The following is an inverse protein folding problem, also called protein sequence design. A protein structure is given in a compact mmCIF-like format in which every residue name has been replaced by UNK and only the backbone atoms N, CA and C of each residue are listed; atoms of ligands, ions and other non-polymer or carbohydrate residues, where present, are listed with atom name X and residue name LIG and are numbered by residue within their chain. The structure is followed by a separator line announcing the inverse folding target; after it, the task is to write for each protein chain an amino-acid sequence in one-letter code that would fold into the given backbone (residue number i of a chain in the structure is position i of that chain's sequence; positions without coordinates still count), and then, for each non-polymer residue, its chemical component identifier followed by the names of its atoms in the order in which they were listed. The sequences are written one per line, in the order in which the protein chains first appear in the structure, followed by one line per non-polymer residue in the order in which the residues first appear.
data_IF_447463209301
#
_entry.id   IF_447463209301
#
_cell.length_a   1.000
_cell.length_b   1.000
_cell.length_c   1.000
_cell.angle_alpha   90.00
_cell.angle_beta   90.00
_cell.angle_gamma   90.00
#
_symmetry.space_group_name_H-M   'P 1'
#
loop_
_entity.id
_entity.type
_entity.pdbx_description
1 polymer ?
#
# COMPACT_ATOMS: atom_id res chain seq x y z
N UNK A 1 -32.56 -7.86 37.18
CA UNK A 1 -32.70 -8.59 36.10
C UNK A 1 -30.99 -8.12 35.47
N UNK A 2 -30.15 -8.94 35.64
CA UNK A 2 -28.40 -8.68 34.94
C UNK A 2 -28.66 -8.67 33.79
N UNK A 3 -28.38 -7.89 32.83
CA UNK A 3 -28.63 -7.98 31.35
C UNK A 3 -26.96 -8.88 31.11
N UNK A 4 -26.75 -10.21 30.45
CA UNK A 4 -25.95 -10.71 30.02
C UNK A 4 -25.38 -9.56 29.12
N UNK A 5 -24.21 -9.51 29.46
CA UNK A 5 -23.34 -8.91 28.34
C UNK A 5 -23.09 -10.46 27.00
N UNK A 6 -23.53 -10.63 26.11
CA UNK A 6 -22.82 -11.97 25.65
C UNK A 6 -21.59 -10.94 24.95
N UNK A 7 -20.52 -12.00 25.14
CA UNK A 7 -18.94 -11.77 24.40
C UNK A 7 -19.27 -12.33 23.34
N UNK A 8 -18.85 -11.44 22.47
CA UNK A 8 -19.33 -11.43 21.16
C UNK A 8 -17.66 -12.32 20.54
N UNK A 9 -18.12 -13.74 20.20
CA UNK A 9 -16.50 -14.16 19.68
C UNK A 9 -15.54 -13.44 18.73
N UNK A 10 -14.74 -13.47 18.98
CA UNK A 10 -13.33 -12.77 18.37
C UNK A 10 -13.42 -13.20 17.01
N UNK A 11 -13.07 -12.22 15.83
CA UNK A 11 -13.03 -12.55 14.59
C UNK A 11 -13.82 -11.40 13.57
N UNK A 12 -14.18 -12.35 12.51
CA UNK A 12 -14.17 -11.02 10.78
C UNK A 12 -15.16 -10.05 11.65
N UNK A 13 -16.24 -10.12 12.30
CA UNK A 13 -17.18 -9.27 13.22
C UNK A 13 -16.68 -8.35 14.09
N UNK A 14 -15.46 -8.38 14.84
CA UNK A 14 -14.81 -7.91 15.50
C UNK A 14 -14.15 -6.50 14.67
N UNK A 15 -13.99 -6.53 13.43
CA UNK A 15 -13.89 -5.48 12.17
C UNK A 15 -15.14 -4.89 11.58
N UNK A 16 -16.13 -5.42 12.08
CA UNK A 16 -17.32 -4.35 11.51
C UNK A 16 -17.52 -3.24 12.00
N UNK A 17 -17.74 -1.95 11.23
CA UNK A 17 -17.75 -0.65 11.59
C UNK A 17 -19.00 -0.35 10.66
N UNK A 18 -19.53 1.21 11.12
CA UNK A 18 -20.97 1.39 10.34
C UNK A 18 -20.18 2.23 8.75
N UNK A 19 -20.26 1.72 7.58
CA UNK A 19 -19.62 2.48 6.58
C UNK A 19 -19.82 3.93 6.14
N UNK A 20 -21.51 4.05 6.06
CA UNK A 20 -22.12 5.37 6.24
C UNK A 20 -21.49 6.94 7.15
N UNK A 21 -20.67 6.38 8.47
CA UNK A 21 -20.85 7.00 9.39
C UNK A 21 -19.11 7.10 9.06
N UNK A 22 -18.61 6.08 8.83
CA UNK A 22 -16.92 6.43 9.14
C UNK A 22 -16.84 6.94 7.18
N UNK A 23 -17.54 6.89 5.98
CA UNK A 23 -17.27 7.84 5.08
C UNK A 23 -17.33 9.66 5.38
N UNK A 24 -18.63 9.62 6.53
CA UNK A 24 -18.85 11.51 6.90
C UNK A 24 -17.59 11.58 7.54
N UNK A 25 -17.29 10.78 8.28
CA UNK A 25 -16.38 11.05 9.49
C UNK A 25 -14.83 11.72 8.52
N UNK A 26 -14.51 10.73 7.73
CA UNK A 26 -13.22 10.84 6.63
C UNK A 26 -13.51 11.98 6.22
N UNK A 27 -15.12 12.43 5.28
CA UNK A 27 -14.95 13.48 4.64
C UNK A 27 -14.85 14.52 5.35
N UNK A 28 -15.20 14.68 6.72
CA UNK A 28 -14.93 15.61 7.51
C UNK A 28 -13.87 16.32 7.77
N UNK A 29 -12.81 15.39 8.10
CA UNK A 29 -11.70 15.52 7.97
C UNK A 29 -10.77 16.00 6.79
N UNK A 30 -11.32 15.26 5.76
CA UNK A 30 -10.49 15.60 4.53
C UNK A 30 -11.15 17.79 4.30
N UNK A 31 -12.39 17.84 4.57
CA UNK A 31 -12.91 19.46 4.30
C UNK A 31 -12.04 19.96 5.72
N UNK A 32 -11.91 19.43 6.59
CA UNK A 32 -11.21 20.18 7.46
C UNK A 32 -9.68 20.27 6.80
N UNK A 33 -9.09 19.39 7.17
CA UNK A 33 -7.39 20.04 6.14
C UNK A 33 -7.53 20.78 5.12
N UNK A 34 -8.32 20.34 4.24
CA UNK A 34 -8.33 21.52 3.10
C UNK A 34 -8.53 23.28 3.34
N UNK A 35 -9.29 23.10 4.27
CA UNK A 35 -9.87 24.57 4.75
C UNK A 35 -9.03 25.12 5.49
N UNK A 36 -8.18 24.30 6.50
CA UNK A 36 -7.56 24.68 7.20
C UNK A 36 -5.49 25.21 6.18
N UNK A 37 -5.38 24.25 5.60
CA UNK A 37 -4.94 24.78 4.14
C UNK A 37 -4.65 25.28 3.05
N UNK A 38 -6.16 26.28 3.27
CA UNK A 38 -5.97 27.00 2.11
C UNK A 38 -6.32 26.39 0.73
N UNK A 39 -6.75 24.84 0.55
CA UNK A 39 -6.47 23.44 -0.37
C UNK A 39 -7.80 23.71 -1.30
N UNK A 40 -7.62 23.21 -2.18
CA UNK A 40 -9.15 23.92 -3.24
C UNK A 40 -9.44 22.42 -3.26
N UNK A 41 -8.76 20.80 -3.65
CA UNK A 41 -9.19 19.56 -3.94
C UNK A 41 -8.01 19.05 -3.34
N UNK A 42 -8.13 17.66 -4.16
CA UNK A 42 -8.00 16.55 -4.21
C UNK A 42 -7.22 15.78 -5.29
N UNK A 43 -5.55 15.76 -5.22
CA UNK A 43 -5.29 14.69 -6.35
C UNK A 43 -4.45 13.56 -5.50
N UNK A 44 -5.03 12.60 -6.62
CA UNK A 44 -4.19 11.23 -6.39
C UNK A 44 -3.78 10.16 -7.40
N UNK A 45 -2.99 9.58 -7.38
CA UNK A 45 -2.54 8.14 -7.84
C UNK A 45 -3.73 7.15 -7.79
N UNK A 46 -4.26 6.62 -9.09
CA UNK A 46 -5.12 5.71 -9.41
C UNK A 46 -4.17 4.44 -10.18
N UNK A 47 -4.76 3.39 -9.77
CA UNK A 47 -3.69 2.14 -10.27
C UNK A 47 -4.98 1.08 -10.40
N UNK A 48 -6.13 1.34 -10.39
CA UNK A 48 -7.03 0.49 -10.61
C UNK A 48 -6.64 -0.73 -9.35
N UNK A 49 -6.58 -0.92 -7.77
CA UNK A 49 -6.10 -1.59 -6.76
C UNK A 49 -7.32 -0.53 -6.21
N UNK A 50 -8.04 -1.73 -4.96
CA UNK A 50 -9.06 -1.20 -4.31
C UNK A 50 -8.84 -0.29 -3.30
N UNK A 51 -7.76 0.30 -2.56
CA UNK A 51 -7.02 1.04 -2.04
C UNK A 51 -7.27 2.45 -2.39
N UNK A 52 -6.72 2.69 -3.97
CA UNK A 52 -6.90 4.00 -4.55
C UNK A 52 -8.40 3.95 -4.71
N UNK A 53 -8.89 3.52 -4.90
CA UNK A 53 -10.72 3.23 -5.61
C UNK A 53 -11.36 4.10 -4.42
N UNK A 54 -11.18 3.18 -3.42
CA UNK A 54 -12.09 3.97 -2.16
C UNK A 54 -11.53 5.54 -1.41
N UNK A 55 -10.20 5.59 -1.48
CA UNK A 55 -10.04 6.94 -1.23
C UNK A 55 -10.42 8.22 -2.47
N UNK A 56 -10.76 7.43 -4.19
CA UNK A 56 -10.91 8.50 -5.26
C UNK A 56 -13.06 8.36 -4.66
N UNK A 57 -12.99 7.42 -4.14
CA UNK A 57 -14.53 7.61 -4.29
C UNK A 57 -15.17 8.62 -2.82
N UNK A 58 -14.31 7.93 -1.63
CA UNK A 58 -14.50 9.05 -0.05
C UNK A 58 -13.85 10.50 -0.77
N UNK A 59 -13.17 10.60 -1.14
CA UNK A 59 -13.09 12.03 -1.96
C UNK A 59 -14.46 12.91 -2.85
N UNK A 60 -14.56 11.84 -3.76
CA UNK A 60 -15.84 12.56 -4.30
C UNK A 60 -16.88 12.82 -3.47
N UNK A 61 -17.43 11.70 -2.09
CA UNK A 61 -18.56 11.69 -1.89
C UNK A 61 -18.45 13.23 -0.96
N UNK A 62 -16.81 13.44 -0.20
CA UNK A 62 -16.84 14.45 0.53
C UNK A 62 -17.06 15.65 -0.46
N UNK A 63 -16.36 16.41 -1.28
CA UNK A 63 -15.90 17.32 -1.96
C UNK A 63 -16.98 17.32 -3.63
N UNK A 64 -17.34 16.63 -3.93
CA UNK A 64 -17.65 16.69 -5.34
C UNK A 64 -16.89 16.19 -6.62
N UNK A 65 -17.12 15.79 -7.59
CA UNK A 65 -16.06 15.46 -8.50
C UNK A 65 -15.06 15.86 -9.18
N UNK A 66 -15.81 17.14 -9.47
CA UNK A 66 -15.17 18.46 -9.51
C UNK A 66 -14.02 19.24 -8.80
N UNK A 67 -13.23 18.57 -8.28
CA UNK A 67 -12.57 18.52 -6.87
C UNK A 67 -11.81 17.49 -6.78
N UNK A 68 -11.91 16.87 -7.15
CA UNK A 68 -11.19 15.78 -7.37
C UNK A 68 -10.19 15.08 -8.18
N UNK A 69 -9.40 15.36 -8.88
CA UNK A 69 -7.91 15.13 -10.07
C UNK A 69 -7.42 13.76 -9.94
N UNK A 70 -8.07 12.65 -10.63
CA UNK A 70 -6.69 11.70 -10.91
C UNK A 70 -5.52 11.68 -11.77
N UNK A 71 -4.36 10.44 -11.23
CA UNK A 71 -3.35 10.10 -12.51
C UNK A 71 -3.34 9.11 -12.50
N UNK A 72 -3.39 8.48 -13.59
CA UNK A 72 -3.29 7.51 -14.60
C UNK A 72 -1.47 7.84 -14.79
N UNK A 73 -1.22 6.69 -13.79
CA UNK A 73 0.61 6.37 -13.90
C UNK A 73 1.69 5.39 -14.31
N UNK A 74 1.15 4.94 -15.71
CA UNK A 74 1.60 3.28 -15.77
C UNK A 74 3.19 3.74 -16.02
N UNK A 75 3.73 2.64 -16.13
CA UNK A 75 5.11 2.33 -16.92
C UNK A 75 5.69 0.94 -17.56
N UNK A 76 6.58 0.87 -18.26
CA UNK A 76 6.87 -0.50 -18.89
C UNK A 76 6.53 -1.51 -18.56
N UNK A 77 6.86 -1.59 -17.37
CA UNK A 77 6.58 -2.95 -16.76
C UNK A 77 4.88 -3.14 -16.10
N UNK A 78 4.52 -1.94 -16.11
CA UNK A 78 2.81 -2.32 -15.55
C UNK A 78 2.02 -3.33 -16.40
N UNK A 79 0.89 -4.02 -15.99
CA UNK A 79 0.00 -4.82 -16.08
C UNK A 79 -0.84 -3.93 -17.30
N UNK A 80 -0.91 -4.40 -18.30
CA UNK A 80 -2.14 -4.29 -19.57
C UNK A 80 -2.90 -3.12 -19.17
N UNK A 81 -3.98 -4.64 -17.57
CA UNK A 81 -4.97 -4.14 -17.26
C UNK A 81 -5.41 -2.86 -16.59
N UNK A 82 -3.72 -2.78 -16.50
CA UNK A 82 -4.24 -1.48 -14.62
C UNK A 82 -5.22 0.07 -15.67
N UNK A 83 -4.10 0.36 -16.80
CA UNK A 83 -5.23 1.44 -17.30
C UNK A 83 -6.58 1.31 -17.45
N UNK A 84 -7.04 -0.24 -17.56
CA UNK A 84 -8.80 -0.58 -17.88
C UNK A 84 -9.27 -0.20 -16.65
N UNK A 85 -8.98 -0.45 -15.75
CA UNK A 85 -9.71 -0.47 -14.29
C UNK A 85 -9.25 0.94 -13.82
N UNK A 86 -8.39 1.28 -13.85
CA UNK A 86 -8.13 3.50 -13.48
C UNK A 86 -9.27 3.98 -14.06
N UNK A 87 -9.32 4.18 -15.36
CA UNK A 87 -10.01 4.74 -16.15
C UNK A 87 -11.43 4.61 -15.79
N UNK A 88 -11.97 3.21 -15.84
CA UNK A 88 -13.58 2.95 -15.51
C UNK A 88 -13.49 3.46 -14.17
N UNK A 89 -12.77 3.55 -12.93
CA UNK A 89 -13.16 4.16 -11.90
C UNK A 89 -13.67 5.86 -12.08
N UNK A 90 -12.54 6.22 -12.66
CA UNK A 90 -12.29 7.15 -12.83
C UNK A 90 -13.84 8.14 -13.27
N UNK A 91 -14.49 7.26 -14.86
CA UNK A 91 -15.42 7.27 -15.57
C UNK A 91 -16.68 6.94 -14.68
N UNK A 92 -16.67 6.01 -13.93
CA UNK A 92 -17.74 5.57 -12.82
C UNK A 92 -17.80 7.08 -11.98
N UNK A 93 -16.94 7.57 -11.62
CA UNK A 93 -17.09 8.58 -10.41
C UNK A 93 -17.53 9.86 -10.78
N UNK A 94 -16.95 10.37 -12.73
CA UNK A 94 -17.28 11.29 -12.91
C UNK A 94 -16.22 12.54 -13.05
N UNK A 95 -14.73 11.40 -12.05
CA UNK A 95 -13.90 13.02 -12.24
C UNK A 95 -12.67 12.88 -13.18
N UNK A 96 -12.23 14.20 -13.48
CA UNK A 96 -10.75 14.48 -13.90
C UNK A 96 -9.96 13.83 -14.27
N UNK A 97 -9.19 13.44 -15.12
CA UNK A 97 -7.96 12.51 -14.89
C UNK A 97 -7.05 13.05 -15.69
N UNK A 98 -5.82 12.29 -16.04
CA UNK A 98 -4.46 12.45 -16.93
C UNK A 98 -3.81 11.34 -16.87
N UNK A 99 -3.19 10.62 -17.88
CA UNK A 99 -2.36 10.10 -18.34
C UNK A 99 -1.19 10.68 -18.16
N UNK A 100 0.19 10.06 -17.48
CA UNK A 100 1.11 10.14 -17.41
C UNK A 100 2.43 9.23 -17.22
N UNK A 101 2.54 8.71 -18.57
CA UNK A 101 3.54 7.66 -18.73
C UNK A 101 5.36 8.24 -18.37
N UNK A 102 5.78 7.30 -16.85
CA UNK A 102 6.41 7.71 -16.12
C UNK A 102 7.67 6.80 -16.40
N UNK A 103 7.57 6.02 -17.65
CA UNK A 103 8.89 5.29 -18.46
C UNK A 103 10.14 6.36 -18.62
N UNK A 104 9.65 6.92 -19.26
CA UNK A 104 10.74 8.04 -19.46
C UNK A 104 11.42 8.25 -18.63
N UNK A 105 11.04 9.07 -17.27
CA UNK A 105 11.73 9.46 -15.97
C UNK A 105 12.26 8.11 -15.34
N UNK A 106 12.03 7.25 -15.34
CA UNK A 106 12.42 5.81 -14.99
C UNK A 106 13.97 5.12 -15.83
N UNK A 107 13.58 5.54 -16.99
CA UNK A 107 14.92 5.40 -17.53
C UNK A 107 15.60 6.44 -17.34
N UNK A 108 15.53 7.88 -17.27
CA UNK A 108 16.16 8.63 -16.91
C UNK A 108 17.33 9.00 -15.55
N UNK A 109 16.63 8.11 -14.49
CA UNK A 109 16.71 7.68 -13.66
C UNK A 109 17.97 6.74 -13.23
N UNK A 110 17.96 5.60 -14.26
CA UNK A 110 18.36 4.33 -14.80
C UNK A 110 17.87 3.12 -13.68
N UNK A 111 16.29 3.54 -13.71
CA UNK A 111 16.00 2.75 -12.45
C UNK A 111 16.03 0.96 -13.19
N UNK A 112 15.46 0.76 -14.25
CA UNK A 112 15.57 -0.66 -14.97
C UNK A 112 17.04 -1.21 -14.87
N UNK A 113 18.25 -0.06 -15.39
CA UNK A 113 19.80 -0.27 -15.87
C UNK A 113 20.03 -0.97 -14.08
N UNK A 114 20.03 0.17 -13.10
CA UNK A 114 20.72 -0.20 -11.70
C UNK A 114 19.97 -1.66 -11.20
N UNK A 115 18.65 -1.69 -11.42
CA UNK A 115 17.88 -3.13 -10.64
C UNK A 115 18.56 -4.44 -12.00
N UNK A 116 18.62 -4.57 -13.07
CA UNK A 116 19.04 -5.27 -14.00
C UNK A 116 20.40 -6.10 -13.71
N UNK A 117 21.61 -4.91 -13.45
CA UNK A 117 23.01 -5.16 -12.72
C UNK A 117 22.82 -5.55 -11.45
N UNK A 118 22.57 -5.28 -10.67
CA UNK A 118 21.98 -5.74 -9.53
C UNK A 118 21.82 -7.35 -9.55
N UNK A 119 20.68 -7.59 -9.77
CA UNK A 119 20.25 -8.93 -10.88
C UNK A 119 21.56 -9.51 -11.18
N UNK A 120 22.27 -9.17 -12.37
CA UNK A 120 23.17 -10.10 -13.07
C UNK A 120 24.20 -10.21 -12.08
N UNK A 121 24.45 -9.65 -10.85
CA UNK A 121 25.49 -10.25 -9.63
C UNK A 121 25.12 -11.33 -9.04
N UNK A 122 23.75 -12.29 -9.38
CA UNK A 122 23.52 -13.54 -8.72
C UNK A 122 22.92 -13.96 -9.76
N UNK A 123 22.76 -13.61 -11.02
CA UNK A 123 22.36 -14.23 -12.32
C UNK A 123 22.92 -13.95 -13.55
N UNK A 124 24.29 -14.16 -13.37
CA UNK A 124 24.43 -13.43 -14.67
C UNK A 124 24.46 -13.44 -16.26
N UNK A 125 23.54 -14.28 -16.24
CA UNK A 125 22.75 -14.18 -17.65
C UNK A 125 21.36 -13.62 -17.88
N UNK A 126 20.89 -13.06 -16.46
CA UNK A 126 20.00 -11.84 -16.87
C UNK A 126 19.86 -10.47 -17.96
N UNK A 127 18.84 -10.63 -18.74
CA UNK A 127 19.00 -9.57 -19.42
C UNK A 127 17.84 -9.21 -20.40
N UNK A 128 18.10 -8.74 -21.36
CA UNK A 128 16.61 -8.67 -21.97
C UNK A 128 15.72 -9.44 -22.19
N UNK A 129 14.09 -9.44 -21.92
CA UNK A 129 12.80 -10.19 -21.56
C UNK A 129 12.83 -10.93 -20.62
N UNK A 130 13.91 -11.10 -20.15
CA UNK A 130 13.52 -12.08 -18.54
C UNK A 130 12.92 -10.77 -17.51
N UNK A 131 12.11 -11.75 -16.68
CA UNK A 131 11.16 -11.12 -15.91
C UNK A 131 12.04 -11.07 -14.44
N UNK A 132 11.54 -10.43 -13.53
CA UNK A 132 12.40 -11.22 -11.87
C UNK A 132 10.72 -10.48 -10.91
N UNK A 133 11.01 -10.74 -9.98
CA UNK A 133 10.64 -10.42 -8.69
C UNK A 133 11.58 -11.13 -7.13
N UNK A 134 11.19 -9.94 -6.58
CA UNK A 134 11.80 -10.59 -4.88
C UNK A 134 11.06 -11.45 -4.25
N UNK A 135 11.44 -12.40 -3.44
CA UNK A 135 10.63 -13.37 -2.55
C UNK A 135 11.04 -13.47 -1.35
N UNK A 136 10.33 -13.29 -0.25
CA UNK A 136 10.91 -13.43 1.51
C UNK A 136 10.03 -15.14 1.50
N UNK A 137 10.61 -16.17 2.16
CA UNK A 137 10.13 -17.35 2.45
C UNK A 137 8.93 -16.94 3.73
N UNK A 138 8.22 -17.78 3.81
CA UNK A 138 6.95 -17.52 4.60
C UNK A 138 7.24 -17.78 6.33
N UNK A 139 6.97 -17.02 6.98
CA UNK A 139 6.60 -16.70 8.14
C UNK A 139 6.22 -18.06 9.54
N UNK A 140 4.79 -18.85 8.96
CA UNK A 140 4.04 -19.57 9.14
C UNK A 140 4.95 -20.93 9.16
N UNK A 141 5.54 -21.15 8.34
CA UNK A 141 6.30 -22.22 8.01
C UNK A 141 7.85 -23.04 8.61
N UNK A 142 8.45 -21.56 9.29
CA UNK A 142 9.99 -21.99 9.53
C UNK A 142 10.18 -20.72 10.05
N UNK A 143 11.18 -20.89 11.68
CA UNK A 143 11.90 -20.32 12.05
C UNK A 143 13.46 -20.11 11.17
N UNK A 144 13.50 -20.17 10.01
CA UNK A 144 14.93 -19.89 9.51
C UNK A 144 15.14 -18.62 9.19
N UNK A 145 16.24 -18.23 9.20
CA UNK A 145 16.51 -17.08 8.54
C UNK A 145 16.06 -16.80 7.50
N UNK A 146 15.55 -15.45 7.25
CA UNK A 146 14.45 -15.49 5.95
C UNK A 146 15.74 -14.40 5.45
N UNK A 147 16.40 -14.93 4.12
CA UNK A 147 16.53 -14.24 3.23
C UNK A 147 16.04 -14.17 1.72
N UNK A 148 16.12 -12.70 1.44
CA UNK A 148 15.44 -12.45 -0.01
C UNK A 148 16.00 -13.17 -0.73
N UNK A 149 15.38 -13.51 -1.86
CA UNK A 149 16.06 -14.51 -2.97
C UNK A 149 14.98 -13.58 -4.33
N UNK A 150 15.74 -13.90 -5.46
CA UNK A 150 14.87 -13.08 -6.61
C UNK A 150 14.43 -14.76 -7.40
N UNK A 151 13.08 -14.34 -7.66
CA UNK A 151 12.78 -15.23 -9.13
C UNK A 151 12.86 -14.74 -10.38
N UNK A 152 13.95 -15.56 -11.35
CA UNK A 152 13.91 -15.23 -12.94
C UNK A 152 12.59 -15.57 -13.63
N UNK A 153 12.53 -15.39 -14.52
CA UNK A 153 12.09 -15.64 -15.47
C UNK A 153 12.74 -15.39 -16.91
N UNK A 154 13.44 -16.52 -17.15
CA UNK A 154 13.79 -16.50 -18.95
C UNK A 154 12.91 -16.11 -20.02
N UNK A 155 13.33 -15.91 -20.93
CA UNK A 155 12.49 -15.65 -22.41
C UNK A 155 11.69 -16.78 -22.72
N UNK A 156 12.01 -17.95 -22.39
CA UNK A 156 11.34 -19.65 -22.73
C UNK A 156 9.86 -19.81 -21.53
N UNK A 157 10.59 -18.83 -20.46
CA UNK A 157 9.11 -19.37 -19.78
C UNK A 157 9.79 -20.17 -18.30
N UNK A 158 11.23 -20.33 -18.46
CA UNK A 158 11.72 -20.71 -17.34
C UNK A 158 12.03 -19.87 -16.01
N UNK A 159 11.67 -20.63 -14.85
CA UNK A 159 11.94 -20.24 -13.66
C UNK A 159 12.99 -20.89 -12.67
N UNK A 160 13.50 -19.60 -12.16
CA UNK A 160 14.66 -20.19 -11.21
C UNK A 160 15.02 -19.41 -10.07
N UNK A 161 15.09 -19.64 -8.63
CA UNK A 161 15.04 -18.96 -7.59
C UNK A 161 16.19 -18.85 -7.20
N UNK A 162 17.42 -17.51 -7.02
CA UNK A 162 18.44 -17.25 -6.11
C UNK A 162 18.41 -15.97 -5.17
N UNK A 163 19.53 -16.78 -4.06
CA UNK A 163 19.42 -16.00 -3.40
C UNK A 163 20.04 -15.08 -3.38
N UNK A 164 19.22 -13.84 -2.37
CA UNK A 164 20.09 -12.12 -3.30
C UNK A 164 21.54 -12.21 -2.09
N UNK A 165 22.33 -11.49 -1.99
CA UNK A 165 23.83 -10.70 -1.17
C UNK A 165 22.90 -9.89 -0.77
N UNK A 166 23.48 -9.06 -0.15
CA UNK A 166 23.07 -7.87 0.95
C UNK A 166 22.78 -6.63 -0.22
N UNK A 167 23.99 -6.84 -0.81
CA UNK A 167 24.15 -5.45 -1.90
C UNK A 167 23.38 -5.61 -3.20
N UNK A 168 23.10 -6.54 -3.18
CA UNK A 168 22.27 -7.23 -4.74
C UNK A 168 20.74 -6.63 -3.91
N UNK A 169 20.30 -6.96 -3.30
CA UNK A 169 18.77 -6.88 -2.49
C UNK A 169 18.77 -5.41 -2.24
N UNK A 170 19.81 -4.65 -1.48
CA UNK A 170 19.67 -3.38 -1.17
C UNK A 170 19.49 -2.07 -2.86
N UNK A 171 20.12 -2.36 -3.73
CA UNK A 171 20.56 -1.89 -4.74
C UNK A 171 19.19 -2.49 -5.37
N UNK A 172 18.39 -3.20 -5.32
CA UNK A 172 17.00 -3.89 -6.13
C UNK A 172 16.01 -2.65 -5.88
N UNK A 173 15.74 -3.07 -4.56
CA UNK A 173 15.24 -2.06 -3.63
C UNK A 173 15.07 -1.10 -3.67
N UNK A 174 16.39 -0.09 -3.34
CA UNK A 174 16.83 1.26 -4.02
C UNK A 174 16.43 1.65 -5.42
N UNK A 175 16.65 0.77 -6.58
CA UNK A 175 15.72 0.80 -7.66
C UNK A 175 14.28 0.92 -7.60
N UNK A 176 14.12 -0.04 -7.60
CA UNK A 176 12.81 -0.06 -7.64
C UNK A 176 11.47 1.09 -6.70
N UNK A 177 11.99 1.71 -5.57
CA UNK A 177 11.87 2.90 -4.71
C UNK A 177 11.69 4.03 -5.86
N UNK A 178 12.11 3.93 -6.90
CA UNK A 178 12.65 5.30 -8.16
C UNK A 178 10.92 5.08 -8.31
N UNK A 179 10.05 4.26 -8.93
CA UNK A 179 8.98 4.15 -9.35
C UNK A 179 7.79 5.25 -8.41
N UNK A 180 7.88 4.08 -7.08
CA UNK A 180 6.83 5.00 -6.39
C UNK A 180 7.09 6.56 -6.03
N UNK A 181 8.37 6.96 -5.56
CA UNK A 181 8.97 8.54 -6.15
C UNK A 181 8.58 9.29 -6.99
N UNK A 182 8.86 8.91 -8.81
CA UNK A 182 8.39 9.33 -10.01
C UNK A 182 6.75 9.84 -9.79
N UNK A 183 6.10 8.65 -9.43
CA UNK A 183 4.55 8.50 -9.26
C UNK A 183 4.30 10.48 -8.48
N UNK A 184 4.80 9.98 -7.09
CA UNK A 184 5.09 11.05 -6.35
C UNK A 184 5.31 12.63 -6.54
N UNK A 185 6.41 12.29 -7.19
CA UNK A 185 6.86 14.04 -8.11
C UNK A 185 5.40 14.29 -9.03
N UNK A 186 4.99 13.38 -9.68
CA UNK A 186 3.85 14.33 -10.19
C UNK A 186 2.25 14.49 -9.35
N UNK A 187 1.76 13.62 -8.72
CA UNK A 187 1.25 14.21 -8.25
C UNK A 187 1.34 15.08 -7.23
N UNK A 188 2.69 15.33 -6.69
CA UNK A 188 2.74 16.98 -6.18
C UNK A 188 3.05 18.48 -7.10
N UNK A 189 3.23 17.58 -8.83
CA UNK A 189 3.16 18.77 -9.50
C UNK A 189 1.87 19.34 -9.85
N UNK A 190 0.89 18.57 -9.87
CA UNK A 190 -0.76 18.08 -10.20
C UNK A 190 -1.39 19.08 -9.03
N UNK A 191 -0.56 18.61 -7.55
CA UNK A 191 -1.50 19.53 -6.55
C UNK A 191 -0.79 20.86 -6.41
N UNK A 192 0.27 21.34 -6.48
CA UNK A 192 0.61 22.52 -6.86
C UNK A 192 -0.05 23.39 -7.69
N UNK A 193 -0.44 23.08 -9.12
CA UNK A 193 -0.61 23.46 -10.25
C UNK A 193 -2.17 23.78 -9.98
N UNK A 194 -2.72 22.50 -9.21
CA UNK A 194 -4.24 23.53 -8.64
C UNK A 194 -4.83 24.00 -7.64
N UNK A 195 -3.58 24.15 -6.51
CA UNK A 195 -3.89 24.06 -5.40
C UNK A 195 -4.45 23.01 -4.82
N UNK A 196 -4.16 22.30 -4.74
CA UNK A 196 -5.21 20.61 -4.70
C UNK A 196 -4.12 20.47 -3.21
N UNK A 197 -4.44 19.18 -2.79
CA UNK A 197 -3.74 18.34 -1.68
C UNK A 197 -3.19 17.28 -2.19
N UNK A 198 -2.66 16.32 -1.80
CA UNK A 198 -2.37 15.07 -1.95
C UNK A 198 -2.43 14.51 -0.79
N UNK A 199 -3.65 13.32 -1.87
CA UNK A 199 -4.28 12.21 -0.77
C UNK A 199 -3.14 10.82 -0.75
N UNK A 200 -2.94 10.15 0.42
CA UNK A 200 -2.47 9.21 0.22
C UNK A 200 -3.20 8.14 0.34
N UNK A 201 -2.94 6.75 -0.12
CA UNK A 201 -3.66 5.44 -0.18
C UNK A 201 -3.51 4.39 0.77
N UNK A 202 -2.39 4.16 1.81
CA UNK A 202 -2.33 3.21 2.16
C UNK A 202 -3.43 3.02 3.35
N UNK A 203 -3.83 1.64 3.32
CA UNK A 203 -4.59 1.08 4.39
C UNK A 203 -3.98 0.75 5.35
N UNK A 204 -4.42 0.38 6.97
CA UNK A 204 -4.24 0.13 8.22
C UNK A 204 -2.91 -0.90 8.34
N UNK A 205 -2.86 -2.00 7.15
CA UNK A 205 -2.07 -3.22 7.20
C UNK A 205 -0.62 -2.44 6.52
N UNK A 206 -0.51 -1.44 5.59
CA UNK A 206 0.26 -1.16 4.97
C UNK A 206 0.76 -0.27 6.03
N UNK A 207 0.16 0.66 6.83
CA UNK A 207 0.56 2.17 7.01
C UNK A 207 1.33 1.27 8.68
N UNK A 208 0.68 0.20 9.46
CA UNK A 208 1.27 0.11 10.73
C UNK A 208 2.61 -0.92 10.20
N UNK A 209 2.64 -1.46 9.23
CA UNK A 209 3.69 -1.98 9.06
C UNK A 209 5.29 -1.43 8.11
N UNK A 210 4.83 -0.25 7.93
CA UNK A 210 5.77 0.11 6.97
C UNK A 210 5.89 -0.26 5.04
N UNK A 211 4.71 -0.93 4.99
CA UNK A 211 5.12 -1.00 3.46
C UNK A 211 4.70 -0.56 2.16
N UNK A 212 5.54 0.93 2.38
CA UNK A 212 5.32 2.11 1.70
C UNK A 212 6.76 2.66 1.41
N UNK A 213 6.92 3.38 0.27
CA UNK A 213 8.17 3.78 -0.12
C UNK A 213 8.30 5.33 0.65
N UNK A 214 9.34 5.41 1.85
CA UNK A 214 9.25 6.55 2.19
C UNK A 214 9.26 7.86 0.98
N UNK A 215 9.05 8.80 1.44
CA UNK A 215 8.95 10.19 -0.19
C UNK A 215 8.54 9.62 -1.35
N UNK A 216 8.00 8.22 -1.40
CA UNK A 216 6.98 7.53 -3.13
C UNK A 216 5.55 7.43 -2.21
N UNK A 217 4.70 6.60 -2.50
CA UNK A 217 3.56 6.47 -2.23
C UNK A 217 3.33 6.55 -0.56
N UNK A 218 4.30 6.54 0.65
CA UNK A 218 4.37 6.97 1.47
C UNK A 218 3.83 8.87 1.89
N UNK A 219 3.94 9.38 0.79
CA UNK A 219 4.36 10.70 0.97
C UNK A 219 2.59 11.04 0.75
N UNK A 220 2.05 12.21 1.50
CA UNK A 220 0.70 12.81 1.47
C UNK A 220 0.62 13.97 1.91
N UNK A 221 -0.27 14.35 1.87
CA UNK A 221 -1.01 15.77 2.68
C UNK A 221 -2.75 15.18 4.00
N UNK A 222 -2.59 14.52 2.90
CA UNK A 222 -3.82 13.54 3.70
C UNK A 222 -3.85 11.53 3.71
N UNK A 223 -4.21 11.09 4.63
CA UNK A 223 -4.59 9.38 4.57
C UNK A 223 -5.47 9.02 5.19
N UNK A 224 -6.45 9.02 4.03
CA UNK A 224 -8.07 8.70 4.70
C UNK A 224 -8.43 7.01 4.93
N UNK A 225 -7.41 6.82 4.57
CA UNK A 225 -7.46 5.07 5.08
C UNK A 225 -6.58 4.36 6.02
N UNK A 226 -5.50 5.04 5.94
CA UNK A 226 -4.73 4.78 6.91
C UNK A 226 -4.82 4.00 8.09
N UNK A 227 -5.95 4.20 8.98
CA UNK A 227 -6.56 3.83 10.11
C UNK A 227 -7.03 2.56 9.63
N UNK A 228 -7.87 2.36 8.89
CA UNK A 228 -8.58 1.06 8.25
C UNK A 228 -8.19 -0.33 7.58
N UNK A 229 -8.73 -1.26 8.64
CA UNK A 229 -8.06 -2.76 8.36
C UNK A 229 -8.42 -2.93 6.70
N UNK A 230 -7.81 -3.84 5.80
CA UNK A 230 -8.13 -4.09 4.53
C UNK A 230 -8.93 -4.99 4.26
N UNK A 231 -9.78 -5.51 5.04
CA UNK A 231 -11.06 -6.14 5.35
C UNK A 231 -12.31 -4.69 5.14
N UNK A 232 -11.92 -4.06 6.18
CA UNK A 232 -12.65 -2.32 6.12
C UNK A 232 -12.62 -1.86 4.76
N UNK A 233 -11.73 -1.80 3.79
CA UNK A 233 -11.42 -1.30 3.21
C UNK A 233 -12.42 -1.63 1.95
N UNK A 234 -12.54 -2.84 1.53
CA UNK A 234 -13.11 -3.70 0.96
C UNK A 234 -14.64 -3.92 0.49
N UNK A 235 -15.03 -3.73 2.34
CA UNK A 235 -16.79 -3.17 2.57
C UNK A 235 -16.34 -1.52 2.51
N UNK A 236 -15.81 -0.85 2.74
CA UNK A 236 -16.06 0.35 1.82
C UNK A 236 -16.35 0.70 0.55
N UNK A 237 -15.56 0.17 0.02
CA UNK A 237 -16.09 -0.26 -1.20
C UNK A 237 -17.03 -0.26 -1.78
N UNK A 238 -17.49 -1.63 -1.36
CA UNK A 238 -18.89 -1.82 -1.42
C UNK A 238 -20.15 -1.12 -1.38
N UNK A 239 -20.02 -0.29 -0.33
CA UNK A 239 -20.68 0.53 0.17
C UNK A 239 -20.33 1.66 -0.48
N UNK A 240 -19.48 2.46 -1.33
CA UNK A 240 -19.31 3.13 -1.49
C UNK A 240 -19.75 3.33 -3.26
N UNK A 241 -19.55 2.09 -3.35
CA UNK A 241 -20.32 1.78 -4.95
C UNK A 241 -18.93 1.59 -6.11
N UNK A 242 -17.81 1.51 -5.68
CA UNK A 242 -16.76 1.34 -6.28
C UNK A 242 -16.92 -0.29 -7.28
N UNK A 243 -16.70 0.12 -8.90
CA UNK A 243 -16.82 -1.19 -9.60
C UNK A 243 -16.66 -2.85 -9.57
N UNK A 244 -17.42 -3.47 -9.35
CA UNK A 244 -17.68 -5.27 -8.99
C UNK A 244 -16.10 -5.74 -9.42
N UNK A 245 -15.42 -5.21 -10.41
CA UNK A 245 -14.51 -5.99 -11.30
C UNK A 245 -13.17 -5.32 -10.57
N UNK A 246 -13.16 -4.87 -10.38
CA UNK A 246 -12.10 -3.89 -9.67
C UNK A 246 -11.94 -4.35 -7.39
N UNK A 247 -13.60 -4.47 -7.38
CA UNK A 247 -13.61 -5.54 -5.72
C UNK A 247 -13.00 -6.31 -5.84
N UNK A 248 -13.26 -7.25 -7.46
CA UNK A 248 -12.82 -8.63 -7.23
C UNK A 248 -11.07 -9.00 -7.68
N UNK A 249 -10.66 -7.87 -8.35
CA UNK A 249 -9.04 -7.98 -8.81
C UNK A 249 -8.43 -8.42 -7.12
N UNK A 250 -7.29 -9.42 -7.45
CA UNK A 250 -6.21 -9.87 -6.49
C UNK A 250 -5.55 -8.55 -5.81
N UNK A 251 -5.30 -8.30 -4.48
CA UNK A 251 -4.39 -7.04 -4.49
C UNK A 251 -2.96 -7.35 -4.93
N UNK A 252 -2.48 -6.15 -5.61
CA UNK A 252 -0.98 -6.85 -6.57
C UNK A 252 -0.29 -5.51 -5.96
N UNK A 253 0.88 -5.36 -5.79
CA UNK A 253 1.87 -4.24 -5.90
C UNK A 253 2.55 -3.35 -7.34
N UNK A 254 1.89 -4.23 -8.34
CA UNK A 254 2.36 -3.45 -9.35
C UNK A 254 4.04 -3.15 -9.54
N UNK A 255 4.75 -3.67 -8.40
CA UNK A 255 5.98 -3.22 -8.69
C UNK A 255 7.69 -3.58 -9.31
N UNK A 256 7.19 -5.40 -9.78
CA UNK A 256 7.84 -5.96 -10.32
C UNK A 256 7.32 -6.81 -11.66
N UNK A 257 8.09 -7.19 -12.44
CA UNK A 257 7.72 -7.49 -13.96
C UNK A 257 6.89 -9.33 -13.72
N UNK A 258 7.15 -9.65 -12.27
CA UNK A 258 6.55 -10.85 -12.59
C UNK A 258 5.21 -10.54 -11.70
N UNK A 259 4.32 -11.01 -11.94
CA UNK A 259 3.17 -11.08 -10.67
C UNK A 259 3.07 -11.43 -9.47
N UNK A 260 3.01 -11.34 -8.41
CA UNK A 260 3.08 -11.13 -6.91
C UNK A 260 2.20 -10.21 -6.01
N UNK A 261 1.30 -11.11 -5.36
CA UNK A 261 0.89 -10.64 -4.33
C UNK A 261 1.30 -10.34 -3.45
N UNK A 262 0.73 -9.26 -2.48
CA UNK A 262 1.07 -8.79 -1.41
C UNK A 262 1.33 -9.60 -0.37
N UNK A 263 0.54 -10.22 0.29
CA UNK A 263 1.03 -11.90 0.72
C UNK A 263 2.15 -12.72 0.72
N UNK A 264 2.46 -12.96 -0.92
CA UNK A 264 3.92 -13.27 -1.06
C UNK A 264 5.13 -12.59 -0.51
N UNK A 265 4.92 -11.42 -1.10
CA UNK A 265 5.99 -10.36 -0.72
C UNK A 265 5.54 -9.73 0.48
N UNK A 266 5.23 -9.23 1.46
CA UNK A 266 4.91 -8.95 2.74
C UNK A 266 4.33 -9.62 3.66
N UNK A 267 3.15 -9.79 3.90
CA UNK A 267 2.65 -9.93 4.86
C UNK A 267 2.65 -11.74 5.28
N UNK A 268 2.66 -12.10 4.59
CA UNK A 268 2.73 -14.03 4.69
C UNK A 268 1.61 -14.52 5.22
N UNK A 269 0.61 -13.95 5.55
CA UNK A 269 -0.61 -14.20 5.58
C UNK A 269 -2.16 -13.75 4.71
N UNK A 270 -3.12 -14.28 3.69
CA UNK A 270 -4.05 -13.43 3.50
C UNK A 270 -5.18 -12.26 4.29
N UNK A 271 -5.24 -11.42 3.83
CA UNK A 271 -5.60 -9.98 4.51
C UNK A 271 -6.65 -10.37 5.55
N UNK A 272 -7.31 -10.70 5.21
CA UNK A 272 -8.43 -11.45 6.77
C UNK A 272 -7.75 -11.91 7.71
N UNK A 273 -6.78 -12.78 7.45
CA UNK A 273 -5.99 -13.73 8.98
C UNK A 273 -4.98 -12.56 9.59
N UNK A 274 -4.80 -11.56 8.29
CA UNK A 274 -3.23 -10.58 9.40
C UNK A 274 -4.08 -9.44 9.47
N UNK A 275 -5.55 -9.06 9.18
CA UNK A 275 -6.36 -7.98 10.07
C UNK A 275 -6.60 -8.60 11.01
N UNK A 276 -7.14 -9.91 11.60
CA UNK A 276 -7.20 -10.56 12.93
C UNK A 276 -5.85 -10.33 13.80
N UNK A 277 -4.81 -10.65 13.25
CA UNK A 277 -3.34 -11.19 13.74
C UNK A 277 -3.45 -9.39 14.49
N UNK A 278 -3.11 -8.64 13.34
CA UNK A 278 -2.58 -7.14 13.90
C UNK A 278 -3.68 -6.50 15.02
N UNK A 279 -5.09 -6.74 14.71
CA UNK A 279 -6.30 -5.98 15.51
C UNK A 279 -5.77 -6.56 16.81
N UNK A 280 -5.51 -7.90 16.83
CA UNK A 280 -5.34 -9.28 18.15
C UNK A 280 -4.34 -8.61 18.88
N UNK A 281 -3.28 -8.37 18.64
CA UNK A 281 -1.83 -7.74 18.81
C UNK A 281 -2.37 -5.90 19.19
N UNK A 282 -2.84 -5.90 18.68
CA UNK A 282 -3.41 -4.13 19.18
C UNK A 282 -4.02 -3.90 20.44
N UNK A 283 -4.51 -4.55 20.48
CA UNK A 283 -5.60 -4.70 21.60
C UNK A 283 -5.33 -6.08 23.10
N UNK A 284 -4.49 -6.25 22.73
CA UNK A 284 -4.38 -7.39 24.01
C UNK A 284 -5.15 -8.69 23.73
N UNK A 285 -5.21 -9.11 22.85
CA UNK A 285 -6.20 -10.41 22.44
C UNK A 285 -6.13 -11.35 22.54
N UNK A 286 -6.26 -12.30 23.64
CA UNK A 286 -5.46 -13.53 24.03
C UNK A 286 -5.17 -14.23 22.62
N UNK A 287 -3.99 -14.54 22.35
CA UNK A 287 -3.61 -15.68 21.61
C UNK A 287 -3.94 -16.82 21.18
N UNK A 288 -4.87 -17.01 22.37
CA UNK A 288 -5.91 -18.31 21.89
C UNK A 288 -7.12 -18.05 21.24
N UNK A 289 -7.70 -17.12 21.38
CA UNK A 289 -8.88 -16.59 20.81
C UNK A 289 -8.12 -16.18 19.27
N UNK A 290 -7.29 -15.40 19.25
CA UNK A 290 -6.95 -14.80 17.49
C UNK A 290 -6.50 -16.19 16.75
N UNK A 291 -5.91 -17.44 17.17
CA UNK A 291 -5.55 -19.00 16.54
C UNK A 291 -6.68 -19.24 16.35
N UNK A 292 -7.57 -19.40 17.66
CA UNK A 292 -9.24 -20.15 16.94
C UNK A 292 -9.64 -19.47 15.92
N UNK A 293 -10.04 -17.72 15.66
CA UNK A 293 -10.15 -16.85 14.67
C UNK A 293 -9.72 -17.19 13.71
N UNK A 294 -8.02 -17.19 13.84
CA UNK A 294 -7.77 -17.22 12.28
C UNK A 294 -7.38 -18.26 11.66
N UNK A 295 -7.87 -19.42 12.64
CA UNK A 295 -7.40 -21.16 11.99
C UNK A 295 -5.95 -21.59 12.01
N UNK A 296 -5.13 -20.73 12.98
CA UNK A 296 -3.77 -20.77 13.12
C UNK A 296 -3.92 -21.32 14.52
N UNK A 297 -2.22 -21.89 14.61
CA UNK A 297 -1.80 -22.46 16.37
C UNK A 297 -1.94 -21.36 16.41
N UNK A 298 -1.54 -21.09 18.44
CA UNK A 298 -1.05 -20.37 18.94
C UNK A 298 0.56 -20.11 18.77
N UNK A 299 0.93 -20.62 18.67
CA UNK A 299 2.46 -20.83 18.36
C UNK A 299 2.90 -19.87 16.71
N UNK A 300 1.89 -20.82 15.85
CA UNK A 300 1.67 -19.76 14.56
C UNK A 300 1.22 -18.57 15.23
N UNK A 301 0.20 -17.86 15.89
CA UNK A 301 -0.02 -16.55 15.71
C UNK A 301 1.62 -15.80 16.58
N UNK A 302 1.90 -16.41 17.61
CA UNK A 302 3.00 -15.99 18.67
C UNK A 302 4.50 -15.55 16.96
N UNK A 303 4.53 -16.37 16.51
CA UNK A 303 5.29 -15.67 15.05
C UNK A 303 5.01 -14.73 14.29
N UNK A 304 3.88 -14.67 14.01
CA UNK A 304 3.17 -13.55 13.06
C UNK A 304 3.47 -12.48 14.25
N UNK A 305 3.28 -12.04 15.36
CA UNK A 305 3.29 -11.09 16.34
C UNK A 305 5.02 -10.63 16.38
N UNK A 306 5.85 -11.27 15.99
CA UNK A 306 7.44 -11.28 16.30
C UNK A 306 7.82 -10.51 15.22
N UNK A 307 6.87 -11.54 13.92
CA UNK A 307 7.15 -10.65 12.25
C UNK A 307 6.87 -8.97 12.02
N UNK A 308 5.14 -9.49 13.19
CA UNK A 308 4.79 -7.23 12.49
C UNK A 308 5.49 -6.35 13.48
N UNK A 309 6.05 -6.84 14.87
CA UNK A 309 6.80 -6.24 15.67
C UNK A 309 8.37 -5.75 15.02
N UNK A 310 8.87 -6.68 14.26
CA UNK A 310 10.25 -7.03 13.45
C UNK A 310 9.52 -5.63 12.60
N UNK A 311 9.01 -5.97 11.79
CA UNK A 311 8.86 -5.04 10.59
C UNK A 311 8.44 -3.82 11.18
N UNK A 312 7.30 -3.32 12.45
CA UNK A 312 7.59 -2.24 12.88
C UNK A 312 8.73 -1.47 13.36
N UNK A 313 9.52 -2.23 14.02
CA UNK A 313 11.38 -2.05 14.40
C UNK A 313 11.91 -1.96 12.99
N UNK A 314 12.14 -2.08 12.01
CA UNK A 314 12.71 -2.11 10.58
C UNK A 314 12.07 -0.51 9.60
N UNK A 315 10.93 -0.89 9.77
CA UNK A 315 10.34 0.42 9.16
C UNK A 315 9.90 1.81 9.69
N UNK A 316 10.47 1.63 10.84
CA UNK A 316 10.23 3.08 11.63
C UNK A 316 10.49 4.44 11.26
N UNK A 317 11.57 4.18 10.78
CA UNK A 317 12.40 5.43 10.22
C UNK A 317 11.26 5.56 8.72
N UNK A 318 10.48 5.22 7.94
CA UNK A 318 9.81 5.67 6.84
C UNK A 318 8.38 6.84 7.48
N UNK A 319 7.99 6.39 8.39
CA UNK A 319 7.26 7.42 9.78
C UNK A 319 7.70 8.36 9.74
N UNK A 320 9.31 8.41 10.24
CA UNK A 320 9.84 9.79 10.78
C UNK A 320 10.13 11.13 9.38
N UNK A 321 9.26 12.02 10.77
CA UNK A 321 10.18 13.26 9.99
C UNK A 321 11.37 13.36 9.62
N UNK A 322 12.10 14.12 8.96
CA UNK A 322 13.12 14.93 9.10
C UNK A 322 13.31 15.46 10.63
N UNK A 323 14.77 14.94 11.57
CA UNK A 323 15.14 15.72 12.45
C UNK A 323 16.04 16.87 12.66
N UNK A 324 15.27 17.72 12.63
CA UNK A 324 15.86 19.37 12.96
C UNK A 324 16.69 19.51 14.22
N UNK A 325 18.14 19.69 13.83
CA UNK A 325 18.92 20.13 14.90
C UNK A 325 18.67 21.32 15.85
N UNK A 326 17.49 22.20 15.53
CA UNK A 326 16.79 23.09 16.06
C UNK A 326 15.30 23.08 15.77
N UNK A 327 14.44 23.22 16.62
CA UNK A 327 12.90 24.03 16.21
C UNK A 327 12.70 25.04 16.01
N UNK A 328 12.11 25.13 14.48
CA UNK A 328 12.60 26.99 13.92
C UNK A 328 10.71 27.71 14.88
N UNK A 329 11.10 28.13 16.06
CA UNK A 329 10.18 28.38 16.74
C UNK A 329 9.06 29.81 15.77
N UNK A 330 9.10 30.11 14.73
CA UNK A 330 8.13 30.85 13.86
C UNK A 330 7.30 29.80 13.04
N UNK A 331 7.31 28.19 12.99
CA UNK A 331 6.89 27.30 11.96
C UNK A 331 6.78 26.37 13.04
N UNK A 332 6.99 26.23 14.22
CA UNK A 332 6.41 24.94 15.06
C UNK A 332 4.87 25.30 14.89
N UNK A 333 4.44 24.08 14.66
CA UNK A 333 2.86 24.21 14.54
C UNK A 333 2.19 23.98 16.45
N UNK A 334 1.75 24.31 16.83
CA UNK A 334 1.20 23.93 18.33
C UNK A 334 0.36 22.48 17.64
N UNK A 335 1.27 21.47 18.69
CA UNK A 335 0.79 19.91 18.36
C UNK A 335 -0.33 19.33 18.96
#
# INVERSE_FOLDING_TARGET
MTTTSQNAAYGLETLRFDEEAEAIRIGDAIRHYLVANKRKGIVLGVSGGIDSSVVAALAVKALGPDRVFALHMPEQESSDDTIGFSTKLTDALGIDSVLEDISPVLVGLGAYQRRDDAIRRVVPAYGQGWKSKIVLPSVVDSDAFRLFSVVVEDPSGAQSTHRLTTEAYLEIVAATNFKQRARKALEYFHADRLNYAVAGTPNRLEYDQGFFVKLGDGAADVKPIAHLYKSQVYAMAAHLGVPEEIQARPSTTDTYSLEQSQEEFYFSLPYQRMDLCLYGLNHDVPTAEVAEATGLTVEQVERVYRDIEQKRRTTAYFHAAPMLVEDVAEIASPR
#
